data_IF_403408364010
#
_entry.id   IF_403408364010
#
_cell.length_a   1.000
_cell.length_b   1.000
_cell.length_c   1.000
_cell.angle_alpha   90.00
_cell.angle_beta   90.00
_cell.angle_gamma   90.00
#
_symmetry.space_group_name_H-M   'P 1'
#
loop_
_entity.id
_entity.type
_entity.pdbx_description
1 polymer ?
#
# COMPACT_ATOMS: atom_id res chain seq x y z
N UNK A 1 -0.90 -16.11 6.48
CA UNK A 1 0.00 -15.22 7.29
C UNK A 1 0.73 -14.71 6.53
N UNK A 2 0.57 -13.58 5.93
CA UNK A 2 1.26 -12.07 6.06
C UNK A 2 1.94 -12.29 6.93
N UNK A 3 3.31 -11.27 6.33
CA UNK A 3 4.51 -10.79 6.28
C UNK A 3 4.09 -9.87 7.56
N UNK A 4 2.71 -9.80 7.62
CA UNK A 4 2.68 -8.99 8.83
C UNK A 4 2.71 -9.35 10.44
N UNK A 5 2.43 -10.77 10.92
CA UNK A 5 2.82 -11.23 12.38
C UNK A 5 3.93 -12.12 12.05
N UNK A 6 5.40 -12.42 12.83
CA UNK A 6 6.23 -13.16 12.71
C UNK A 6 5.61 -13.88 13.93
N UNK A 7 4.95 -15.19 13.30
CA UNK A 7 4.85 -15.82 13.96
C UNK A 7 5.28 -17.06 14.43
N UNK A 8 6.88 -17.07 14.30
CA UNK A 8 7.93 -17.89 14.42
C UNK A 8 8.39 -17.39 15.20
N UNK A 9 8.89 -17.31 16.84
CA UNK A 9 9.32 -16.81 17.91
C UNK A 9 10.91 -16.79 17.38
N UNK A 10 12.21 -16.27 18.21
CA UNK A 10 11.73 -15.69 19.32
C UNK A 10 11.33 -14.24 18.96
N UNK A 11 10.66 -13.43 19.46
CA UNK A 11 10.23 -12.10 19.27
C UNK A 11 11.50 -11.09 19.31
N UNK A 12 12.18 -11.02 19.32
CA UNK A 12 14.09 -9.94 19.66
C UNK A 12 13.46 -8.61 19.12
N UNK A 13 12.31 -8.38 18.72
CA UNK A 13 11.72 -6.47 18.48
C UNK A 13 10.68 -6.17 19.14
N UNK A 14 9.97 -5.02 19.31
CA UNK A 14 8.95 -4.60 20.04
C UNK A 14 7.64 -4.75 19.37
N UNK A 15 6.75 -4.66 20.22
CA UNK A 15 5.16 -5.00 18.88
C UNK A 15 5.30 -3.56 17.86
N UNK A 16 5.18 -4.01 16.83
CA UNK A 16 5.51 -2.44 15.67
C UNK A 16 3.75 -2.00 15.71
N UNK A 17 3.64 -0.90 16.90
CA UNK A 17 2.82 -0.29 17.37
C UNK A 17 2.14 1.05 16.27
N UNK A 18 3.50 1.05 14.76
CA UNK A 18 3.35 1.85 13.60
C UNK A 18 3.06 1.00 12.35
N UNK A 19 2.52 -0.34 13.15
CA UNK A 19 2.16 -1.32 11.70
C UNK A 19 0.83 -0.60 11.15
N UNK A 20 0.74 -0.48 9.32
CA UNK A 20 -0.68 -0.23 9.07
C UNK A 20 -0.75 -1.65 8.11
N UNK A 21 -1.93 -1.72 7.48
CA UNK A 21 -2.05 -3.06 6.85
C UNK A 21 -3.05 -2.39 5.52
N UNK A 22 -2.67 -2.79 4.14
CA UNK A 22 -3.67 -2.81 3.18
C UNK A 22 -5.07 -3.33 3.29
N UNK A 23 -5.83 -3.40 2.29
CA UNK A 23 -7.11 -4.29 1.97
C UNK A 23 -6.81 -5.71 2.68
N UNK A 24 -5.78 -6.42 2.14
CA UNK A 24 -5.68 -7.74 2.11
C UNK A 24 -4.59 -8.28 3.53
N UNK A 25 -4.47 -7.61 4.61
CA UNK A 25 -3.57 -7.31 5.97
C UNK A 25 -2.32 -7.72 5.36
N UNK A 26 -1.97 -7.16 4.22
CA UNK A 26 -0.47 -6.85 4.08
C UNK A 26 0.54 -6.05 4.53
N UNK A 27 1.20 -5.46 5.24
CA UNK A 27 1.49 -4.45 6.08
C UNK A 27 2.67 -3.71 4.65
N UNK A 28 1.97 -2.45 5.17
CA UNK A 28 2.42 -1.04 4.16
C UNK A 28 3.18 -0.33 5.46
N UNK A 29 4.35 0.61 5.00
CA UNK A 29 5.10 1.57 5.88
C UNK A 29 4.72 2.72 4.78
N UNK A 30 4.32 3.57 6.03
CA UNK A 30 4.61 4.95 4.98
C UNK A 30 5.80 5.86 5.17
N UNK A 31 5.94 6.36 4.40
CA UNK A 31 7.05 6.58 4.06
C UNK A 31 7.59 7.73 4.78
N UNK A 32 6.71 8.19 5.94
CA UNK A 32 7.35 8.83 6.93
C UNK A 32 7.92 8.02 8.06
N UNK A 33 7.71 6.76 7.92
CA UNK A 33 8.05 5.51 8.71
C UNK A 33 9.33 5.09 7.88
N UNK A 34 9.24 4.76 6.82
CA UNK A 34 10.35 4.56 6.11
C UNK A 34 12.04 5.47 5.90
N UNK A 35 11.83 6.95 6.33
CA UNK A 35 12.45 7.87 6.39
C UNK A 35 12.92 7.78 7.86
N UNK A 36 12.41 7.58 9.03
CA UNK A 36 12.43 8.06 10.25
C UNK A 36 13.33 7.42 10.82
N UNK A 37 14.28 8.08 11.26
CA UNK A 37 15.07 7.41 11.92
C UNK A 37 14.66 6.75 13.43
N UNK A 38 14.87 4.97 13.24
CA UNK A 38 14.85 4.60 14.49
C UNK A 38 15.39 4.72 15.57
N UNK A 39 14.82 4.90 17.03
CA UNK A 39 16.18 5.92 18.00
C UNK A 39 17.31 4.52 18.42
N UNK A 40 18.12 4.84 17.59
CA UNK A 40 19.34 4.05 17.77
C UNK A 40 19.73 3.45 19.15
N UNK A 41 20.29 2.98 19.39
CA UNK A 41 20.98 2.37 20.79
C UNK A 41 21.66 3.60 21.17
N UNK A 42 20.93 4.31 22.33
CA UNK A 42 21.23 5.39 23.40
C UNK A 42 23.27 5.67 23.29
N UNK A 43 23.91 4.50 23.40
CA UNK A 43 25.20 4.54 23.36
C UNK A 43 26.03 4.52 22.44
N UNK A 44 25.50 4.84 20.87
CA UNK A 44 26.05 5.28 19.89
C UNK A 44 25.65 7.05 19.72
N UNK A 45 26.63 8.00 20.89
CA UNK A 45 26.58 9.13 20.74
C UNK A 45 27.50 9.44 19.42
N UNK A 46 26.80 9.88 18.62
CA UNK A 46 26.90 10.30 17.21
C UNK A 46 27.87 11.47 17.28
N UNK A 47 29.24 11.46 17.52
CA UNK A 47 30.55 12.37 17.24
C UNK A 47 30.42 12.86 16.49
N UNK A 48 29.92 14.24 16.07
CA UNK A 48 30.39 15.03 15.04
C UNK A 48 31.54 14.49 14.30
N UNK A 49 31.33 14.53 12.83
CA UNK A 49 32.18 13.23 11.79
C UNK A 49 32.73 14.96 10.72
N UNK A 50 33.31 16.21 11.58
CA UNK A 50 33.96 17.12 10.47
C UNK A 50 34.52 16.55 9.54
N UNK A 51 35.15 15.85 9.57
CA UNK A 51 36.24 15.29 8.46
C UNK A 51 35.55 14.98 7.33
N UNK A 52 34.34 14.73 7.40
CA UNK A 52 33.48 14.01 6.18
C UNK A 52 33.97 14.91 4.56
N UNK A 53 33.56 16.37 4.60
CA UNK A 53 33.96 17.35 3.72
C UNK A 53 35.19 17.10 2.98
N UNK A 54 36.00 16.92 4.22
CA UNK A 54 37.78 16.76 3.54
C UNK A 54 38.17 15.30 3.02
N UNK A 55 37.55 14.34 3.00
CA UNK A 55 37.29 13.13 2.29
C UNK A 55 37.66 13.19 0.81
N UNK A 56 38.19 12.56 0.06
CA UNK A 56 38.59 12.29 -1.31
C UNK A 56 36.67 12.04 -1.50
N UNK A 57 36.37 12.70 -2.93
CA UNK A 57 35.15 12.38 -3.98
C UNK A 57 34.55 10.83 -3.13
N UNK A 58 35.50 9.98 -4.07
CA UNK A 58 35.43 8.41 -3.87
C UNK A 58 35.01 8.05 -2.81
N UNK A 59 35.53 8.51 -1.67
CA UNK A 59 35.43 7.66 0.16
C UNK A 59 34.39 8.69 0.70
N UNK A 60 33.78 9.79 -0.04
CA UNK A 60 32.78 10.56 0.48
C UNK A 60 31.33 9.38 0.00
N UNK A 61 31.14 9.44 -1.47
CA UNK A 61 30.73 8.37 -2.05
C UNK A 61 30.40 7.26 -1.66
N UNK A 62 31.79 6.35 -1.56
CA UNK A 62 31.71 5.08 -0.52
C UNK A 62 31.29 4.87 0.94
N UNK A 63 30.90 6.08 1.46
CA UNK A 63 30.51 6.23 3.26
C UNK A 63 28.76 6.80 2.89
N UNK A 64 28.31 6.87 1.79
CA UNK A 64 27.12 7.33 1.14
C UNK A 64 26.74 5.77 1.06
N UNK A 65 27.24 5.49 0.11
CA UNK A 65 26.85 4.01 -0.08
C UNK A 65 26.47 2.71 0.50
N UNK A 66 27.12 3.15 1.94
CA UNK A 66 26.86 2.36 3.06
C UNK A 66 26.06 2.78 4.03
N UNK A 67 25.54 3.99 3.42
CA UNK A 67 24.44 4.98 4.50
C UNK A 67 23.08 4.32 4.58
N UNK A 68 22.06 3.88 5.53
CA UNK A 68 21.13 3.59 5.80
C UNK A 68 19.75 4.69 5.12
N UNK A 69 18.84 3.57 4.58
CA UNK A 69 17.66 4.86 4.02
C UNK A 69 17.46 5.94 4.49
N UNK A 70 16.68 6.11 5.87
CA UNK A 70 17.17 7.21 7.08
C UNK A 70 18.10 8.44 6.63
N UNK A 71 19.22 8.18 7.02
CA UNK A 71 20.38 8.82 6.85
C UNK A 71 20.69 9.10 5.45
N UNK A 72 20.22 8.19 4.30
CA UNK A 72 20.82 8.65 2.80
C UNK A 72 19.42 9.63 2.79
N UNK A 73 18.01 9.56 2.94
CA UNK A 73 17.22 11.34 2.99
C UNK A 73 17.84 12.48 4.29
N UNK A 74 18.12 11.88 4.80
CA UNK A 74 18.46 13.28 5.44
C UNK A 74 20.00 13.80 4.93
N UNK A 75 21.01 13.26 3.94
CA UNK A 75 21.40 13.86 3.34
C UNK A 75 21.68 14.52 2.39
N UNK A 76 20.26 13.67 1.65
CA UNK A 76 19.54 14.42 0.28
C UNK A 76 19.31 15.89 0.61
N UNK A 77 19.26 16.28 2.41
CA UNK A 77 18.71 17.91 2.71
C UNK A 77 20.12 18.49 2.58
N UNK A 78 21.60 17.42 2.69
CA UNK A 78 22.50 18.98 3.05
C UNK A 78 23.09 19.72 1.92
N UNK A 79 23.52 18.78 1.19
CA UNK A 79 23.99 19.89 -0.38
C UNK A 79 23.92 19.15 -1.64
N UNK A 80 24.16 19.95 -2.24
CA UNK A 80 23.71 19.47 -4.09
C UNK A 80 24.66 18.82 -4.11
N UNK A 81 26.01 18.27 -4.27
CA UNK A 81 26.50 17.31 -4.42
C UNK A 81 26.39 15.96 -3.26
N UNK A 82 26.38 16.24 -2.54
CA UNK A 82 25.72 14.89 -1.23
C UNK A 82 24.55 14.50 -2.07
N UNK A 83 23.21 15.64 -1.90
CA UNK A 83 21.80 15.14 -2.59
C UNK A 83 21.75 14.55 -3.71
N UNK A 84 22.82 15.03 -4.56
CA UNK A 84 22.75 13.86 -6.54
C UNK A 84 23.57 12.79 -5.81
N UNK A 85 24.39 12.37 -4.57
CA UNK A 85 24.70 10.46 -4.85
C UNK A 85 23.99 10.07 -3.64
N UNK A 86 23.54 10.30 -2.76
CA UNK A 86 22.44 10.16 -1.81
C UNK A 86 21.56 9.83 -2.37
N UNK A 87 20.71 10.39 -3.67
CA UNK A 87 19.16 9.73 -3.74
C UNK A 87 19.71 8.82 -5.03
N UNK A 88 20.95 8.69 -5.36
CA UNK A 88 20.96 6.85 -6.36
C UNK A 88 21.05 5.74 -5.36
N UNK A 89 21.02 5.97 -4.26
CA UNK A 89 21.42 4.80 -3.87
C UNK A 89 20.14 5.02 -2.63
N UNK A 90 19.07 5.86 -2.14
CA UNK A 90 17.91 6.02 -1.54
C UNK A 90 17.18 5.43 -2.25
N UNK A 91 16.96 5.82 -3.51
CA UNK A 91 15.90 5.00 -4.73
C UNK A 91 16.11 4.38 -5.12
N UNK A 92 17.06 3.32 -5.27
CA UNK A 92 18.00 1.96 -6.05
C UNK A 92 17.69 0.91 -4.39
N UNK A 93 17.26 1.25 -3.67
CA UNK A 93 16.81 -0.03 -2.46
C UNK A 93 16.30 -0.82 -2.95
N UNK A 94 16.44 -2.30 -3.34
CA UNK A 94 15.41 -3.28 -3.68
C UNK A 94 14.08 -4.33 -3.34
N UNK A 95 14.37 -3.67 -2.08
CA UNK A 95 13.14 -4.16 -1.16
C UNK A 95 12.36 -3.06 -1.28
N UNK A 96 12.66 -1.69 -1.59
CA UNK A 96 11.43 -0.59 -1.47
C UNK A 96 10.83 -0.72 -2.75
N UNK A 97 9.55 -1.09 -2.54
CA UNK A 97 8.33 -0.89 -3.44
C UNK A 97 7.24 0.07 -3.34
N UNK A 98 7.16 1.38 -4.58
CA UNK A 98 6.08 2.31 -3.74
C UNK A 98 4.88 1.64 -4.11
N UNK A 99 3.63 1.56 -3.39
CA UNK A 99 2.80 1.42 -3.62
C UNK A 99 1.57 2.41 -4.48
N UNK A 100 1.01 1.90 -5.39
CA UNK A 100 0.08 2.54 -5.65
C UNK A 100 -1.24 1.82 -6.25
N UNK A 101 -2.87 2.84 -6.06
CA UNK A 101 -3.47 1.97 -6.81
C UNK A 101 -3.73 2.21 -8.45
N UNK A 102 -4.37 1.11 -9.12
CA UNK A 102 -4.59 0.90 -10.41
C UNK A 102 -5.16 2.16 -10.78
N UNK A 103 -6.34 2.59 -10.10
CA UNK A 103 -6.95 3.66 -10.80
C UNK A 103 -6.39 5.23 -10.86
N UNK A 104 -5.14 5.00 -10.48
CA UNK A 104 -4.82 6.23 -10.88
C UNK A 104 -4.04 6.47 -11.82
N UNK A 105 -3.43 5.30 -12.37
CA UNK A 105 -2.72 4.28 -13.92
C UNK A 105 -4.01 4.98 -14.76
N UNK A 106 -4.88 4.03 -14.31
CA UNK A 106 -6.17 3.65 -15.47
C UNK A 106 -6.62 5.22 -15.55
N UNK A 107 -6.40 6.23 -14.55
CA UNK A 107 -6.86 7.44 -15.11
C UNK A 107 -6.09 8.28 -15.82
N UNK A 108 -5.44 8.05 -16.37
CA UNK A 108 -4.44 8.80 -16.78
C UNK A 108 -3.23 9.47 -16.19
N UNK A 109 -3.08 9.17 -14.77
CA UNK A 109 -1.99 9.39 -14.17
C UNK A 109 -1.96 11.01 -13.71
N UNK A 110 -3.21 11.31 -13.24
CA UNK A 110 -3.74 13.07 -13.27
C UNK A 110 -3.45 12.71 -11.56
N UNK A 111 -3.19 14.35 -10.72
CA UNK A 111 -3.26 14.69 -9.78
C UNK A 111 -4.92 14.47 -9.02
N UNK A 112 -5.74 14.47 -9.82
CA UNK A 112 -7.02 14.58 -8.72
C UNK A 112 -7.64 13.26 -8.66
N UNK A 113 -6.69 12.00 -9.41
CA UNK A 113 -7.25 10.84 -9.03
C UNK A 113 -6.20 9.69 -7.75
N UNK A 114 -5.62 10.74 -7.45
CA UNK A 114 -4.47 10.14 -6.00
C UNK A 114 -4.29 11.23 -5.24
N UNK A 115 -4.12 11.27 -3.70
CA UNK A 115 -4.00 11.83 -2.48
C UNK A 115 -2.43 11.86 -2.08
N UNK A 116 -1.72 11.14 -3.19
CA UNK A 116 -0.33 11.44 -2.70
C UNK A 116 0.31 12.44 -3.98
N UNK A 117 1.49 12.94 -3.53
CA UNK A 117 2.48 14.11 -4.31
C UNK A 117 2.88 13.07 -5.20
N UNK A 118 2.47 14.27 -6.37
CA UNK A 118 2.98 13.90 -7.67
C UNK A 118 4.23 14.09 -8.24
N UNK A 119 5.41 14.47 -7.74
CA UNK A 119 6.41 14.93 -8.16
C UNK A 119 7.78 14.12 -6.73
N UNK A 120 7.02 13.38 -6.31
CA UNK A 120 7.73 12.15 -5.52
C UNK A 120 7.47 10.98 -6.68
N UNK A 121 6.38 10.67 -7.28
CA UNK A 121 6.48 9.63 -7.92
C UNK A 121 7.69 9.32 -9.56
N UNK A 122 7.95 10.95 -9.46
CA UNK A 122 9.22 10.93 -10.62
C UNK A 122 10.36 10.29 -10.71
N UNK A 123 10.79 9.97 -9.06
CA UNK A 123 12.15 9.35 -8.75
C UNK A 123 11.17 7.64 -8.26
N UNK A 124 10.92 6.86 -8.22
CA UNK A 124 10.38 5.50 -8.03
C UNK A 124 11.11 5.06 -9.07
N UNK A 125 11.96 3.97 -9.02
CA UNK A 125 11.93 2.99 -9.25
C UNK A 125 11.71 1.55 -9.52
N UNK A 126 10.85 0.99 -8.21
CA UNK A 126 10.38 0.12 -8.31
C UNK A 126 8.88 0.08 -7.39
N UNK A 127 7.73 0.16 -8.43
CA UNK A 127 6.19 -0.07 -7.89
C UNK A 127 5.62 -1.28 -8.08
N UNK A 128 4.81 -1.22 -7.36
CA UNK A 128 4.21 -1.82 -6.84
C UNK A 128 2.42 -1.25 -7.20
N UNK A 129 1.53 -2.14 -8.15
CA UNK A 129 0.20 -1.63 -8.60
C UNK A 129 -0.85 -2.26 -7.96
N UNK A 130 -1.52 -2.02 -6.89
CA UNK A 130 -3.02 -2.59 -6.46
C UNK A 130 -3.85 -2.27 -7.22
N UNK A 131 -4.30 -3.57 -7.71
CA UNK A 131 -5.34 -3.69 -8.37
C UNK A 131 -6.34 -3.92 -7.21
N UNK A 132 -7.60 -2.91 -6.99
CA UNK A 132 -8.69 -2.95 -6.04
C UNK A 132 -10.28 -4.26 -6.82
N UNK A 133 -10.48 -4.91 -6.00
CA UNK A 133 -11.36 -5.68 -6.75
C UNK A 133 -12.89 -4.87 -7.77
N UNK A 134 -12.63 -3.52 -7.13
CA UNK A 134 -13.38 -2.66 -7.69
C UNK A 134 -12.93 -2.15 -9.52
N UNK A 135 -11.68 -1.92 -9.30
CA UNK A 135 -10.87 -1.48 -10.32
C UNK A 135 -10.75 -2.43 -11.42
N UNK A 136 -11.12 -3.83 -11.37
CA UNK A 136 -11.27 -4.91 -12.10
C UNK A 136 -12.01 -4.68 -13.25
N UNK A 137 -13.44 -3.61 -12.82
CA UNK A 137 -14.35 -3.43 -14.16
C UNK A 137 -13.64 -2.39 -14.88
N UNK A 138 -12.76 -1.60 -14.41
CA UNK A 138 -12.58 -0.56 -15.63
C UNK A 138 -11.11 -1.19 -16.74
N UNK A 139 -10.12 -1.52 -16.43
CA UNK A 139 -9.07 -2.07 -17.44
C UNK A 139 -9.47 -3.25 -17.60
N UNK A 140 -10.06 -4.11 -17.12
CA UNK A 140 -11.10 -5.96 -17.57
C UNK A 140 -12.74 -5.49 -17.69
N UNK A 141 -12.92 -5.46 -18.77
CA UNK A 141 -14.18 -6.01 -18.97
C UNK A 141 -14.32 -7.13 -17.93
N UNK A 142 -14.68 -7.00 -16.34
CA UNK A 142 -14.75 -8.04 -15.82
C UNK A 142 -15.19 -9.37 -16.20
N UNK A 143 -16.54 -9.26 -16.70
CA UNK A 143 -17.02 -10.27 -17.68
C UNK A 143 -16.23 -11.09 -18.82
N UNK A 144 -15.41 -10.71 -19.41
CA UNK A 144 -14.25 -10.83 -20.32
C UNK A 144 -12.70 -11.25 -19.76
N UNK A 145 -12.48 -10.97 -18.87
CA UNK A 145 -11.16 -11.42 -18.45
C UNK A 145 -11.42 -12.43 -17.01
N UNK A 146 -13.08 -12.37 -16.02
CA UNK A 146 -12.79 -12.99 -14.58
C UNK A 146 -13.81 -14.54 -15.29
N UNK A 147 -14.15 -14.74 -15.92
CA UNK A 147 -14.39 -16.03 -16.42
C UNK A 147 -15.84 -16.51 -16.94
N UNK A 148 -16.71 -15.79 -18.24
CA UNK A 148 -16.74 -16.31 -18.83
C UNK A 148 -16.23 -17.49 -19.40
N UNK A 149 -16.33 -18.68 -19.28
CA UNK A 149 -15.68 -19.73 -19.92
C UNK A 149 -14.93 -19.83 -21.58
N UNK A 150 -15.52 -18.58 -22.12
CA UNK A 150 -14.86 -18.27 -23.30
C UNK A 150 -13.52 -18.36 -23.57
N UNK A 151 -12.76 -19.53 -24.18
CA UNK A 151 -11.66 -19.61 -24.45
C UNK A 151 -10.80 -18.74 -24.05
N UNK A 152 -9.55 -19.68 -23.41
CA UNK A 152 -8.45 -18.59 -22.89
C UNK A 152 -7.55 -18.23 -24.25
N UNK A 153 -8.21 -18.73 -25.03
CA UNK A 153 -7.30 -18.13 -26.61
C UNK A 153 -7.81 -17.32 -27.23
N UNK A 154 -8.71 -16.52 -27.38
CA UNK A 154 -9.69 -15.73 -27.38
C UNK A 154 -8.32 -14.24 -27.77
N UNK A 155 -7.88 -13.91 -28.89
CA UNK A 155 -7.07 -12.29 -28.84
C UNK A 155 -8.31 -11.51 -28.54
N UNK A 156 -7.03 -11.08 -27.21
CA UNK A 156 -8.08 -9.54 -26.77
C UNK A 156 -8.27 -8.48 -27.36
N UNK A 157 -9.78 -7.78 -27.43
CA UNK A 157 -10.13 -7.02 -28.43
C UNK A 157 -8.97 -5.75 -28.44
N UNK A 158 -9.26 -5.15 -29.50
CA UNK A 158 -8.70 -4.32 -30.47
C UNK A 158 -8.96 -2.73 -29.17
N UNK A 159 -9.96 -2.50 -28.30
CA UNK A 159 -10.31 -2.04 -27.46
C UNK A 159 -9.30 -2.14 -26.10
N UNK A 160 -9.46 -3.25 -25.74
CA UNK A 160 -9.07 -3.96 -24.53
C UNK A 160 -7.48 -3.52 -25.00
N UNK A 161 -6.37 -4.09 -25.88
CA UNK A 161 -4.93 -3.62 -26.43
C UNK A 161 -4.77 -2.11 -25.95
N UNK A 162 -5.74 -1.50 -26.71
CA UNK A 162 -5.68 0.12 -26.53
C UNK A 162 -5.72 1.04 -24.97
N UNK A 163 -6.52 -0.23 -24.26
CA UNK A 163 -6.32 0.43 -22.73
C UNK A 163 -4.95 0.15 -22.03
N UNK A 164 -4.73 -0.93 -22.55
CA UNK A 164 -3.51 -1.75 -21.82
C UNK A 164 -2.38 -0.49 -22.46
N UNK A 165 -2.13 -0.13 -23.49
CA UNK A 165 -0.96 0.65 -24.53
C UNK A 165 -1.38 1.79 -23.65
N UNK A 166 -2.24 2.62 -23.05
CA UNK A 166 -2.94 3.63 -22.41
C UNK A 166 -2.39 3.95 -21.13
N UNK A 167 -2.41 2.51 -20.58
CA UNK A 167 -2.32 2.34 -19.36
C UNK A 167 -0.54 2.38 -19.44
N UNK A 168 0.27 1.62 -20.32
CA UNK A 168 1.60 1.59 -19.86
C UNK A 168 1.79 3.19 -20.01
N UNK A 169 1.31 3.78 -21.06
CA UNK A 169 1.58 5.06 -21.45
C UNK A 169 2.03 5.87 -20.48
N UNK A 170 0.78 5.87 -19.68
CA UNK A 170 0.57 6.42 -18.44
C UNK A 170 1.68 6.34 -17.13
N UNK A 171 2.09 5.15 -17.14
CA UNK A 171 3.05 4.68 -16.33
C UNK A 171 3.93 5.25 -16.55
N UNK A 172 4.77 5.19 -17.86
CA UNK A 172 5.91 5.81 -18.34
C UNK A 172 6.19 7.21 -18.47
N UNK A 173 4.81 7.78 -18.33
CA UNK A 173 4.85 9.44 -17.67
C UNK A 173 5.11 9.89 -16.87
N UNK A 174 4.22 8.88 -15.86
CA UNK A 174 4.60 8.95 -14.19
C UNK A 174 5.36 8.74 -13.43
N UNK A 175 5.87 7.91 -13.74
CA UNK A 175 7.42 7.01 -13.71
C UNK A 175 8.49 7.04 -14.50
N UNK A 176 8.95 8.24 -14.83
CA UNK A 176 10.50 8.20 -16.06
C UNK A 176 11.36 7.00 -15.50
N UNK A 177 11.94 7.10 -14.32
CA UNK A 177 12.82 6.15 -13.92
C UNK A 177 12.35 4.63 -13.85
N UNK A 178 10.99 4.23 -14.13
CA UNK A 178 10.80 3.12 -13.38
C UNK A 178 11.61 1.85 -14.47
N UNK A 179 11.93 1.21 -13.07
CA UNK A 179 12.97 0.04 -13.65
C UNK A 179 12.25 -1.72 -13.73
N UNK A 180 11.61 -1.28 -12.24
CA UNK A 180 10.75 -3.11 -11.82
C UNK A 180 9.42 -2.44 -11.61
N UNK A 181 8.10 -3.36 -11.97
CA UNK A 181 6.85 -3.33 -11.54
C UNK A 181 6.18 -4.34 -11.17
N UNK A 182 5.46 -4.29 -10.32
CA UNK A 182 4.62 -5.55 -9.99
C UNK A 182 3.25 -4.70 -10.02
N UNK A 183 2.33 -5.79 -10.74
CA UNK A 183 0.76 -6.07 -10.86
C UNK A 183 0.52 -6.96 -9.51
N UNK A 184 -0.19 -6.41 -8.69
CA UNK A 184 -0.85 -7.16 -7.66
C UNK A 184 -1.92 -6.87 -7.68
N UNK A 185 -2.30 -8.56 -7.71
CA UNK A 185 -3.94 -8.72 -7.85
C UNK A 185 -4.22 -9.46 -6.13
N UNK A 186 -5.08 -9.05 -5.27
CA UNK A 186 -5.36 -9.55 -4.27
C UNK A 186 -6.72 -10.63 -4.14
N UNK A 187 -7.10 -11.05 -5.54
CA UNK A 187 -8.06 -12.02 -5.27
C UNK A 187 -7.37 -13.21 -4.60
N UNK A 188 -7.94 -13.78 -3.59
CA UNK A 188 -7.37 -15.13 -3.48
C UNK A 188 -6.87 -16.35 -4.13
N UNK A 189 -5.80 -16.62 -4.57
CA UNK A 189 -6.26 -17.76 -5.39
C UNK A 189 -5.16 -18.97 -5.02
N UNK A 190 -5.60 -20.38 -5.15
CA UNK A 190 -5.51 -21.73 -5.29
C UNK A 190 -4.20 -21.68 -5.68
N UNK A 191 -2.66 -22.45 -5.32
CA UNK A 191 -1.56 -22.57 -5.97
C UNK A 191 -1.38 -23.36 -7.38
N UNK A 192 -2.59 -24.18 -7.76
CA UNK A 192 -3.18 -24.49 -8.87
C UNK A 192 -3.50 -23.61 -9.96
N UNK A 193 -3.91 -22.86 -9.15
CA UNK A 193 -4.74 -21.42 -10.67
C UNK A 193 -4.00 -21.12 -11.65
N UNK A 194 -4.46 -21.34 -13.20
CA UNK A 194 -3.45 -20.41 -14.15
C UNK A 194 -3.89 -18.86 -13.69
N UNK A 195 -2.58 -18.39 -14.27
CA UNK A 195 -2.67 -16.97 -14.00
C UNK A 195 -3.75 -16.36 -14.99
N UNK A 196 -4.33 -15.14 -14.26
CA UNK A 196 -5.43 -14.57 -15.06
C UNK A 196 -4.67 -14.15 -16.44
N UNK A 197 -5.45 -14.45 -17.57
CA UNK A 197 -5.40 -14.00 -18.75
C UNK A 197 -4.88 -12.49 -19.30
N UNK A 198 -5.89 -11.99 -18.57
CA UNK A 198 -5.89 -10.23 -18.65
C UNK A 198 -4.71 -9.91 -17.83
N UNK A 199 -4.08 -10.55 -17.30
CA UNK A 199 -2.71 -9.51 -16.37
C UNK A 199 -1.76 -10.03 -17.26
N UNK A 200 -1.67 -11.69 -17.46
CA UNK A 200 -0.64 -11.96 -18.74
C UNK A 200 -0.77 -11.09 -20.27
N UNK A 201 -2.03 -10.60 -20.49
CA UNK A 201 -1.87 -9.43 -21.28
C UNK A 201 -1.18 -8.93 -21.12
N UNK A 202 -1.69 -7.71 -20.16
CA UNK A 202 -1.22 -6.62 -19.19
C UNK A 202 0.45 -6.46 -19.35
N UNK A 203 1.03 -7.28 -18.58
CA UNK A 203 2.59 -7.62 -18.17
C UNK A 203 3.28 -7.74 -19.75
N UNK A 204 2.44 -8.39 -20.53
CA UNK A 204 2.67 -9.25 -21.85
C UNK A 204 3.05 -7.93 -23.22
N UNK A 205 3.02 -6.66 -22.67
CA UNK A 205 2.71 -5.24 -23.58
C UNK A 205 3.61 -4.42 -22.51
N UNK A 206 4.22 -4.60 -21.29
CA UNK A 206 5.06 -4.02 -20.81
C UNK A 206 6.39 -3.58 -21.93
N UNK A 207 6.56 -1.66 -21.45
CA UNK A 207 7.54 -1.68 -22.11
C UNK A 207 8.40 -1.72 -22.20
N UNK A 208 9.74 -2.06 -22.86
CA UNK A 208 11.52 -2.31 -22.88
C UNK A 208 11.93 -1.71 -21.90
N UNK A 209 12.62 -2.39 -21.41
CA UNK A 209 13.99 -1.51 -20.20
C UNK A 209 12.57 -1.55 -18.47
N UNK A 210 11.44 -1.37 -18.47
CA UNK A 210 10.57 -2.29 -17.23
C UNK A 210 10.45 -3.48 -17.25
N UNK A 211 11.36 -4.18 -15.80
CA UNK A 211 11.15 -5.25 -16.01
C UNK A 211 9.34 -5.40 -14.78
N UNK A 212 8.30 -6.33 -15.50
CA UNK A 212 7.40 -6.55 -15.54
C UNK A 212 7.16 -7.92 -14.33
N UNK A 213 6.46 -7.91 -13.19
CA UNK A 213 6.19 -8.62 -12.76
C UNK A 213 4.43 -8.91 -12.10
N UNK A 214 4.29 -10.30 -11.89
CA UNK A 214 2.62 -10.47 -11.47
C UNK A 214 3.07 -11.29 -9.86
N UNK A 215 2.15 -10.83 -9.20
CA UNK A 215 1.94 -10.82 -7.78
C UNK A 215 0.45 -11.09 -7.84
N UNK A 216 0.24 -12.66 -7.00
CA UNK A 216 -0.64 -13.13 -5.83
C UNK A 216 -1.23 -13.06 -4.61
N UNK A 217 -2.04 -13.18 -4.10
CA UNK A 217 -2.26 -13.80 -2.75
C UNK A 217 -2.51 -15.06 -3.25
N UNK A 218 -1.69 -16.43 -2.63
CA UNK A 218 -2.14 -17.56 -2.81
C UNK A 218 -1.73 -18.67 -1.56
N UNK A 219 -3.47 -19.15 -1.42
CA UNK A 219 -3.56 -20.14 -0.56
C UNK A 219 -2.82 -21.61 -0.65
N UNK A 220 -2.33 -22.05 0.29
CA UNK A 220 -1.66 -23.25 0.38
C UNK A 220 -2.48 -24.74 -0.31
N UNK A 221 -2.13 -25.62 -0.33
CA UNK A 221 -3.00 -26.58 -1.02
C UNK A 221 -3.33 -27.04 0.18
N UNK A 222 -3.81 -26.98 1.87
CA UNK A 222 -4.08 -27.56 2.44
C UNK A 222 -4.66 -26.06 3.16
N UNK A 223 -5.99 -26.00 3.14
CA UNK A 223 -6.33 -24.78 3.84
C UNK A 223 -5.51 -24.09 5.04
N UNK A 224 -4.67 -25.08 5.64
CA UNK A 224 -4.18 -25.02 6.82
C UNK A 224 -2.79 -23.90 6.58
N UNK A 225 -2.37 -23.80 5.63
CA UNK A 225 -1.48 -22.97 4.88
C UNK A 225 -1.65 -21.56 4.85
N UNK A 226 -0.85 -20.95 5.92
CA UNK A 226 -1.00 -19.14 5.15
C UNK A 226 -0.97 -18.95 3.98
N UNK A 227 -1.78 -17.90 3.71
CA UNK A 227 -1.76 -17.00 3.04
C UNK A 227 -0.29 -16.24 2.57
N UNK A 228 -0.01 -16.22 1.18
CA UNK A 228 1.33 -15.88 0.97
C UNK A 228 1.06 -15.18 -0.09
N UNK A 229 2.12 -13.54 -0.06
CA UNK A 229 2.02 -13.30 -1.45
C UNK A 229 3.52 -13.74 -2.37
N UNK A 230 3.34 -13.97 -3.60
CA UNK A 230 3.97 -14.71 -4.80
C UNK A 230 4.59 -14.10 -5.64
N UNK A 231 5.37 -13.77 -6.19
CA UNK A 231 6.06 -13.42 -7.17
C UNK A 231 6.35 -13.94 -8.34
N UNK A 232 6.01 -13.16 -9.57
CA UNK A 232 5.92 -14.12 -11.05
C UNK A 232 6.48 -13.41 -12.07
N UNK A 233 7.21 -14.00 -13.25
CA UNK A 233 7.44 -13.00 -14.18
C UNK A 233 7.44 -14.30 -15.59
N UNK A 234 7.15 -13.17 -16.66
CA UNK A 234 7.51 -14.49 -17.84
C UNK A 234 8.66 -14.84 -18.56
N UNK A 235 8.85 -16.01 -18.34
CA UNK A 235 9.41 -16.93 -19.21
C UNK A 235 10.19 -16.61 -20.51
N UNK A 236 10.03 -15.64 -21.51
CA UNK A 236 10.31 -15.07 -22.75
C UNK A 236 11.43 -13.80 -22.58
N UNK A 237 12.75 -14.27 -22.06
CA UNK A 237 13.47 -13.48 -22.66
C UNK A 237 14.29 -13.31 -24.09
N UNK A 238 13.73 -14.66 -25.37
CA UNK A 238 14.44 -15.25 -26.25
C UNK A 238 13.45 -15.32 -26.99
N UNK A 239 12.95 -14.31 -28.34
CA UNK A 239 12.35 -15.02 -29.44
C UNK A 239 11.43 -15.84 -29.86
N UNK A 240 11.62 -17.15 -29.30
CA UNK A 240 10.82 -18.88 -29.43
C UNK A 240 9.90 -19.52 -28.56
N UNK A 241 10.28 -19.09 -27.67
CA UNK A 241 9.70 -19.36 -26.01
C UNK A 241 7.40 -18.77 -26.29
N UNK A 242 6.66 -20.34 -26.06
CA UNK A 242 5.31 -19.50 -26.59
C UNK A 242 4.67 -18.81 -25.09
N UNK A 243 4.57 -17.33 -25.64
CA UNK A 243 4.50 -16.22 -24.89
C UNK A 243 3.61 -15.85 -23.52
N UNK A 244 3.23 -17.82 -22.73
CA UNK A 244 2.26 -17.70 -21.75
C UNK A 244 3.27 -18.73 -21.11
N UNK A 245 4.38 -19.31 -21.21
CA UNK A 245 4.93 -19.72 -20.08
C UNK A 245 5.54 -18.92 -18.78
N UNK A 246 4.48 -18.71 -17.51
CA UNK A 246 5.21 -18.22 -16.61
C UNK A 246 6.03 -19.07 -15.75
N UNK A 247 6.85 -18.40 -14.85
CA UNK A 247 7.77 -18.90 -13.49
C UNK A 247 7.27 -17.82 -12.32
N UNK A 248 6.68 -18.59 -11.31
CA UNK A 248 7.22 -18.45 -9.67
C UNK A 248 8.81 -17.99 -9.68
N UNK A 249 8.87 -16.98 -9.83
CA UNK A 249 10.48 -16.51 -8.97
C UNK A 249 10.40 -16.13 -7.55
N UNK A 250 9.60 -15.62 -7.03
CA UNK A 250 9.46 -16.17 -5.31
C UNK A 250 8.30 -16.54 -4.68
N UNK A 251 8.38 -17.72 -4.06
CA UNK A 251 7.42 -18.02 -3.31
C UNK A 251 6.91 -17.96 -2.13
N UNK A 252 7.89 -16.37 -1.63
CA UNK A 252 7.26 -15.94 -0.37
C UNK A 252 7.85 -14.12 -0.38
N UNK A 253 6.92 -13.76 -1.53
CA UNK A 253 7.43 -12.63 -1.57
C UNK A 253 7.80 -11.55 -0.29
N UNK A 254 8.83 -11.49 0.24
CA UNK A 254 8.83 -9.77 1.20
C UNK A 254 9.44 -8.65 0.51
N UNK A 255 8.64 -7.70 0.96
CA UNK A 255 9.09 -6.52 0.29
C UNK A 255 8.92 -5.29 1.60
N UNK A 256 9.23 -4.12 1.06
CA UNK A 256 8.74 -3.27 2.04
C UNK A 256 7.91 -2.20 0.92
N UNK A 257 6.48 -2.39 1.38
CA UNK A 257 5.19 -1.67 0.47
C UNK A 257 5.14 -0.63 1.19
N UNK A 258 5.34 0.69 0.56
CA UNK A 258 5.94 1.87 1.05
C UNK A 258 4.86 2.74 0.43
N UNK A 259 3.96 3.26 0.95
CA UNK A 259 2.49 4.05 0.74
C UNK A 259 3.29 5.43 0.61
N UNK A 260 3.19 6.22 -0.59
CA UNK A 260 3.98 7.68 -1.02
C UNK A 260 3.31 8.61 0.13
N UNK A 261 4.02 9.61 0.24
CA UNK A 261 3.43 10.82 0.82
C UNK A 261 2.21 11.47 0.54
N UNK A 262 1.50 12.14 1.43
CA UNK A 262 0.10 12.44 0.34
C UNK A 262 0.66 13.94 0.12
N UNK A 263 -0.33 14.35 -0.99
CA UNK A 263 0.07 15.77 -1.36
C UNK A 263 -0.51 16.58 -0.60
N UNK A 264 -0.33 17.98 -0.83
CA UNK A 264 -1.07 19.00 0.32
C UNK A 264 -2.76 18.91 0.03
N UNK A 265 -3.39 18.95 0.92
CA UNK A 265 -5.03 19.31 0.47
C UNK A 265 -5.00 20.37 1.15
N UNK A 266 -6.03 21.42 0.17
CA UNK A 266 -6.62 22.67 0.39
C UNK A 266 -7.73 23.00 -0.27
N UNK A 267 -8.48 24.29 0.28
CA UNK A 267 -9.43 24.32 0.00
C UNK A 267 -10.40 23.20 0.24
N UNK A 268 -12.42 23.58 -0.27
CA UNK A 268 -13.03 22.44 -0.17
C UNK A 268 -12.79 21.53 -0.94
N UNK A 269 -12.12 21.25 -2.12
CA UNK A 269 -11.92 19.92 -2.65
C UNK A 269 -11.06 19.12 -1.85
N UNK A 270 -9.77 20.24 -1.55
CA UNK A 270 -8.85 19.23 -0.24
C UNK A 270 -9.04 18.39 0.81
N UNK A 271 -10.58 19.95 2.05
CA UNK A 271 -10.95 18.92 2.91
C UNK A 271 -11.36 17.45 2.61
N UNK A 272 -12.66 17.58 1.46
CA UNK A 272 -13.01 16.41 1.00
C UNK A 272 -12.04 15.31 1.25
N UNK A 273 -11.07 15.20 -0.13
CA UNK A 273 -10.13 14.42 -0.20
C UNK A 273 -9.39 14.12 1.05
N UNK A 274 -8.49 14.99 1.69
CA UNK A 274 -8.07 14.86 3.21
C UNK A 274 -8.70 13.97 4.12
N UNK A 275 -10.38 13.94 4.24
CA UNK A 275 -10.88 13.20 5.04
C UNK A 275 -10.73 11.96 4.51
N UNK A 276 -11.28 11.75 3.22
CA UNK A 276 -11.02 10.74 2.76
C UNK A 276 -9.74 9.97 2.65
N UNK A 277 -8.95 10.50 2.09
CA UNK A 277 -7.38 9.96 2.92
C UNK A 277 -7.42 9.62 4.38
N UNK A 278 -7.50 10.56 5.01
CA UNK A 278 -7.08 10.02 6.77
C UNK A 278 -7.82 8.88 6.93
N UNK A 279 -9.92 8.69 6.40
CA UNK A 279 -10.20 7.35 6.27
C UNK A 279 -9.65 6.11 6.02
N UNK A 280 -9.29 6.02 4.54
CA UNK A 280 -8.73 5.16 3.93
C UNK A 280 -7.54 4.87 3.99
N UNK A 281 -6.55 5.76 4.07
CA UNK A 281 -5.06 5.68 4.13
C UNK A 281 -4.71 5.90 5.38
N UNK A 282 -5.01 6.03 6.51
CA UNK A 282 -4.84 6.48 7.87
C UNK A 282 -5.58 5.60 9.20
N UNK A 283 -6.52 5.80 9.24
CA UNK A 283 -7.66 5.36 10.23
C UNK A 283 -8.45 3.32 9.75
N UNK A 284 -8.20 3.37 8.55
CA UNK A 284 -8.83 1.92 8.20
C UNK A 284 -7.38 0.98 8.41
N UNK A 285 -6.51 1.41 7.78
CA UNK A 285 -5.16 0.39 7.97
C UNK A 285 -4.36 0.57 9.45
N UNK A 286 -4.68 1.14 10.77
CA UNK A 286 -4.55 0.92 11.53
C UNK A 286 -5.57 0.43 12.50
N UNK A 287 -6.64 0.57 12.28
CA UNK A 287 -7.48 -0.23 13.01
C UNK A 287 -8.15 -1.88 12.89
N UNK A 288 -7.47 -2.10 11.54
CA UNK A 288 -6.93 -3.81 10.61
C UNK A 288 -5.92 -3.94 11.76
N UNK A 289 -4.93 -3.41 11.68
CA UNK A 289 -3.11 -3.56 12.38
C UNK A 289 -3.59 -3.99 14.22
N UNK A 290 -4.62 -2.86 14.38
CA UNK A 290 -4.93 -3.62 16.11
C UNK A 290 -5.38 -4.92 16.33
N UNK A 291 -6.02 -5.29 15.41
CA UNK A 291 -6.27 -7.22 15.29
C UNK A 291 -5.14 -8.26 15.19
N UNK A 292 -4.29 -7.64 14.63
CA UNK A 292 -3.08 -8.57 14.16
C UNK A 292 -1.85 -8.47 15.31
N UNK A 293 -1.72 -6.99 16.19
CA UNK A 293 -0.86 -6.43 17.32
C UNK A 293 -1.68 -7.36 18.04
N UNK A 294 -2.56 -7.76 18.39
CA UNK A 294 -3.34 -8.60 19.62
C UNK A 294 -2.95 -9.43 19.37
N UNK A 295 -3.45 -10.49 18.31
CA UNK A 295 -3.07 -11.72 17.99
C UNK A 295 -1.31 -11.97 18.21
N UNK A 296 -0.23 -10.77 17.79
CA UNK A 296 0.97 -11.00 18.20
C UNK A 296 1.52 -11.08 19.58
N UNK A 297 0.34 -10.23 20.27
CA UNK A 297 0.75 -9.82 21.78
C UNK A 297 0.57 -11.08 22.69
N UNK A 298 -0.62 -11.76 21.84
CA UNK A 298 -1.00 -13.02 23.24
C UNK A 298 -0.06 -14.10 22.42
N UNK A 299 0.15 -14.48 21.14
CA UNK A 299 1.23 -14.99 20.84
C UNK A 299 2.58 -15.42 21.74
N UNK A 300 3.48 -13.90 21.66
CA UNK A 300 4.47 -13.56 22.71
C UNK A 300 4.48 -13.88 24.31
N UNK A 301 2.67 -13.81 25.01
CA UNK A 301 2.85 -13.76 26.10
C UNK A 301 2.85 -14.58 26.52
N UNK A 302 2.38 -15.98 25.66
CA UNK A 302 2.36 -17.37 26.24
C UNK A 302 3.91 -18.10 25.75
N UNK A 303 4.48 -17.78 24.70
CA UNK A 303 5.83 -18.51 24.11
C UNK A 303 6.86 -17.76 24.47
N UNK A 304 6.73 -16.55 24.24
CA UNK A 304 8.38 -15.26 24.85
C UNK A 304 8.44 -16.33 25.85
N UNK A 305 9.64 -17.04 25.85
CA UNK A 305 10.48 -17.11 27.29
C UNK A 305 9.30 -18.93 28.28
N UNK A 306 8.20 -18.50 28.10
CA UNK A 306 7.58 -19.33 29.12
C UNK A 306 6.99 -20.37 28.18
N UNK A 307 6.57 -20.14 26.93
CA UNK A 307 6.33 -21.85 26.22
C UNK A 307 5.02 -22.05 26.86
N UNK A 308 4.01 -21.35 27.23
CA UNK A 308 2.56 -22.24 27.61
C UNK A 308 1.86 -22.07 26.38
N UNK A 309 0.84 -23.40 26.79
CA UNK A 309 0.01 -23.78 25.89
C UNK A 309 -1.39 -22.26 25.31
N UNK A 310 -1.52 -22.69 24.60
CA UNK A 310 -2.79 -21.06 24.42
C UNK A 310 -4.30 -22.08 24.24
N UNK A 311 -4.92 -22.52 25.14
CA UNK A 311 -6.21 -22.88 24.75
C UNK A 311 -7.75 -21.32 23.86
N UNK A 312 -8.31 -21.81 22.54
CA UNK A 312 -9.02 -21.33 22.57
C UNK A 312 -9.62 -20.40 22.96
N UNK A 313 -10.11 -18.99 23.01
CA UNK A 313 -10.99 -18.46 24.15
C UNK A 313 -12.73 -18.59 23.67
N UNK A 314 -12.49 -18.95 22.05
CA UNK A 314 -14.09 -19.16 21.68
C UNK A 314 -15.10 -20.29 22.90
N UNK A 315 -16.05 -20.06 23.42
CA UNK A 315 -16.67 -21.09 23.91
C UNK A 315 -17.56 -22.28 22.98
N UNK A 316 -16.97 -23.54 23.69
CA UNK A 316 -17.02 -24.80 22.87
C UNK A 316 -16.27 -25.10 21.55
N UNK A 317 -14.95 -24.12 21.08
CA UNK A 317 -14.53 -24.53 20.35
C UNK A 317 -13.08 -25.81 20.65
N UNK A 318 -12.66 -25.82 21.96
CA UNK A 318 -12.16 -26.31 22.84
C UNK A 318 -10.45 -26.87 21.98
N UNK A 319 -10.09 -25.73 20.70
CA UNK A 319 -8.59 -26.28 20.09
C UNK A 319 -7.65 -25.88 21.13
N UNK A 320 -6.79 -26.39 21.04
CA UNK A 320 -5.53 -26.06 22.19
C UNK A 320 -3.63 -26.05 21.04
N UNK A 321 -3.31 -25.33 21.58
CA UNK A 321 -1.99 -24.66 20.60
C UNK A 321 -1.06 -24.51 20.95
N UNK A 322 -0.31 -25.49 20.73
CA UNK A 322 1.33 -26.11 21.40
C UNK A 322 2.44 -25.42 21.36
N UNK A 323 2.37 -24.53 19.97
CA UNK A 323 3.74 -24.07 19.12
C UNK A 323 3.28 -22.80 18.40
N UNK A 324 4.22 -21.75 18.98
CA UNK A 324 4.20 -20.57 18.14
C UNK A 324 3.43 -20.25 16.84
N UNK A 325 2.41 -19.49 16.63
CA UNK A 325 1.94 -19.69 15.63
C UNK A 325 0.51 -20.02 15.39
N UNK A 326 0.47 -21.06 15.67
CA UNK A 326 -0.99 -22.12 16.05
C UNK A 326 -1.90 -21.26 16.43
N UNK A 327 -2.37 -20.92 16.93
CA UNK A 327 -3.21 -20.14 17.88
C UNK A 327 -3.54 -19.04 16.91
N UNK A 328 -2.54 -17.79 16.26
CA UNK A 328 -2.84 -16.83 15.23
C UNK A 328 -3.47 -17.34 13.89
N UNK A 329 -2.96 -18.68 13.58
CA UNK A 329 -3.72 -19.26 12.30
C UNK A 329 -4.45 -19.55 12.44
N UNK A 330 -5.43 -20.26 13.79
CA UNK A 330 -6.79 -20.77 14.05
C UNK A 330 -8.04 -19.13 13.97
N UNK A 331 -7.11 -18.49 15.05
CA UNK A 331 -7.92 -16.97 14.93
C UNK A 331 -8.04 -16.23 13.71
N UNK A 332 -7.36 -16.66 12.60
CA UNK A 332 -7.19 -15.90 11.46
C UNK A 332 -8.39 -16.77 10.60
N UNK A 333 -8.19 -17.88 10.95
CA UNK A 333 -9.22 -19.00 10.01
C UNK A 333 -10.37 -18.73 10.59
N UNK A 334 -10.82 -18.87 11.77
CA UNK A 334 -12.06 -18.90 12.54
C UNK A 334 -12.44 -17.79 13.04
N UNK A 335 -11.69 -16.52 12.78
CA UNK A 335 -12.72 -15.22 13.53
C UNK A 335 -12.54 -15.59 15.35
N UNK A 336 -11.83 -16.67 15.82
CA UNK A 336 -12.53 -16.52 17.40
C UNK A 336 -11.22 -15.74 17.74
N UNK A 337 -10.92 -14.47 17.66
CA UNK A 337 -10.65 -13.86 18.82
C UNK A 337 -11.14 -12.48 19.10
N UNK A 338 -12.48 -12.36 18.87
CA UNK A 338 -13.14 -11.57 19.61
C UNK A 338 -13.07 -11.57 20.83
N UNK A 339 -12.38 -12.58 21.97
CA UNK A 339 -12.61 -12.70 23.00
C UNK A 339 -11.08 -12.54 23.48
N UNK A 340 -10.45 -12.26 22.44
CA UNK A 340 -9.02 -12.25 23.27
C UNK A 340 -8.78 -10.78 23.52
N UNK A 341 -7.82 -10.81 24.91
CA UNK A 341 -7.25 -9.73 25.65
C UNK A 341 -5.96 -9.85 25.92
N UNK A 342 -5.50 -8.78 25.45
CA UNK A 342 -3.96 -8.34 25.68
C UNK A 342 -3.43 -8.42 27.00
N UNK A 343 -2.69 -8.94 27.75
CA UNK A 343 -2.13 -9.25 28.63
C UNK A 343 -1.60 -7.76 29.48
N UNK A 344 -2.32 -7.70 30.62
CA UNK A 344 -2.28 -6.94 32.09
C UNK A 344 -0.94 -5.85 31.36
N UNK A 345 0.64 -5.82 31.36
CA UNK A 345 1.30 -5.13 30.29
C UNK A 345 1.13 -4.55 29.64
N UNK A 346 0.42 -5.44 28.27
CA UNK A 346 0.18 -4.47 27.25
C UNK A 346 -1.20 -3.46 27.27
N UNK A 347 -1.79 -3.88 28.08
CA UNK A 347 -3.26 -3.32 28.21
C UNK A 347 -2.86 -1.94 28.22
N UNK A 348 -2.16 -0.32 29.06
CA UNK A 348 -1.75 0.79 28.10
C UNK A 348 -1.58 0.68 27.16
N UNK A 349 -1.05 0.15 26.38
CA UNK A 349 -0.70 0.51 24.99
C UNK A 349 -1.49 0.10 24.05
N UNK A 350 -2.28 -0.67 24.41
CA UNK A 350 -3.47 -1.17 23.74
C UNK A 350 -4.65 0.12 23.45
N UNK A 351 -4.80 0.18 24.47
CA UNK A 351 -5.74 1.31 25.26
C UNK A 351 -5.15 3.02 24.81
N UNK A 352 -4.05 2.84 24.51
CA UNK A 352 -3.38 3.90 23.97
C UNK A 352 -3.72 4.34 22.47
N UNK A 353 -3.62 3.06 22.03
CA UNK A 353 -3.67 2.76 20.14
C UNK A 353 -4.93 3.03 20.45
N UNK A 354 -6.28 2.29 20.71
CA UNK A 354 -7.22 2.95 20.37
C UNK A 354 -7.60 3.96 20.77
N UNK A 355 -7.36 4.92 22.03
CA UNK A 355 -7.38 6.35 21.84
C UNK A 355 -6.73 6.91 20.46
N UNK A 356 -6.19 6.77 20.35
CA UNK A 356 -5.18 7.18 19.10
C UNK A 356 -6.01 7.11 17.45
N UNK A 357 -6.63 5.69 17.59
CA UNK A 357 -7.61 5.70 16.87
C UNK A 357 -8.77 6.19 16.85
N UNK A 358 -9.17 6.54 18.02
CA UNK A 358 -10.94 7.24 18.20
C UNK A 358 -10.40 8.94 17.62
N UNK A 359 -9.12 9.30 18.22
CA UNK A 359 -9.08 10.59 17.86
C UNK A 359 -8.87 10.73 16.29
N UNK A 360 -8.36 9.68 15.57
CA UNK A 360 -8.93 9.78 14.25
C UNK A 360 -9.77 9.69 13.57
N UNK A 361 -10.89 9.15 14.06
CA UNK A 361 -12.18 8.86 13.93
C UNK A 361 -13.31 10.01 13.74
N UNK A 362 -12.50 10.68 14.84
CA UNK A 362 -13.53 11.90 15.39
C UNK A 362 -13.08 13.08 14.21
N UNK A 363 -11.42 13.25 14.39
CA UNK A 363 -11.43 14.27 13.53
C UNK A 363 -11.51 14.05 11.66
N UNK A 364 -12.07 12.66 11.66
CA UNK A 364 -12.58 12.69 10.29
C UNK A 364 -14.47 13.04 9.97
N UNK A 365 -14.84 12.41 10.96
CA UNK A 365 -16.25 13.17 11.36
C UNK A 365 -16.10 14.30 11.53
N UNK A 366 -15.87 15.05 12.29
CA UNK A 366 -15.49 16.31 12.44
C UNK A 366 -15.41 17.18 11.16
N UNK A 367 -14.33 16.82 10.09
CA UNK A 367 -14.26 17.31 9.27
C UNK A 367 -15.37 17.45 8.18
N UNK A 368 -16.02 16.26 7.91
CA UNK A 368 -17.22 15.77 7.22
C UNK A 368 -18.38 16.50 7.90
N UNK A 369 -18.97 16.49 8.88
CA UNK A 369 -19.54 17.41 9.44
C UNK A 369 -19.36 18.94 9.41
N UNK A 370 -18.37 19.31 9.46
CA UNK A 370 -17.57 20.88 8.87
C UNK A 370 -18.25 20.82 7.38
N UNK A 371 -18.00 20.15 6.58
CA UNK A 371 -18.60 19.97 5.00
C UNK A 371 -19.91 20.01 5.10
N UNK A 372 -20.76 19.66 5.77
CA UNK A 372 -22.35 19.04 5.61
C UNK A 372 -23.03 20.68 6.10
N UNK A 373 -22.19 21.31 6.97
CA UNK A 373 -22.75 22.57 7.94
C UNK A 373 -22.22 23.66 6.84
N UNK A 374 -21.44 23.83 5.86
CA UNK A 374 -20.82 24.89 4.84
C UNK A 374 -21.62 24.35 3.79
N UNK A 375 -22.26 23.01 3.14
CA UNK A 375 -23.07 22.74 2.51
C UNK A 375 -24.53 23.39 2.58
N UNK A 376 -24.81 23.86 3.50
CA UNK A 376 -26.06 24.38 3.99
C UNK A 376 -27.28 23.41 3.09
N UNK A 377 -28.58 23.84 3.29
CA UNK A 377 -29.92 23.66 2.81
C UNK A 377 -30.24 23.05 1.61
N UNK A 378 -30.86 22.15 1.29
CA UNK A 378 -31.35 22.48 0.03
C UNK A 378 -32.11 23.61 -0.40
N UNK A 379 -31.32 24.33 -2.01
CA UNK A 379 -32.10 25.43 -2.12
C UNK A 379 -31.13 26.67 -1.38
N UNK A 380 -30.67 26.65 -0.65
CA UNK A 380 -30.00 27.55 0.18
C UNK A 380 -28.98 28.60 -0.27
N UNK A 381 -28.98 29.40 -0.54
CA UNK A 381 -27.61 30.62 -1.18
C UNK A 381 -26.18 29.61 -0.27
N UNK A 382 -26.08 29.27 0.65
CA UNK A 382 -24.83 28.66 0.77
C UNK A 382 -24.41 27.25 0.28
N UNK A 383 -25.43 26.69 -0.13
CA UNK A 383 -25.62 25.10 -0.90
C UNK A 383 -24.62 25.97 -2.15
N UNK A 384 -26.02 26.69 -2.99
CA UNK A 384 -25.12 27.23 -4.24
C UNK A 384 -23.65 27.98 -4.34
N UNK A 385 -23.21 28.81 -3.23
CA UNK A 385 -21.73 29.04 -3.11
C UNK A 385 -20.62 27.95 -2.51
N UNK A 386 -21.02 26.63 -1.83
CA UNK A 386 -20.70 25.85 -1.44
C UNK A 386 -20.47 24.79 -2.87
N UNK A 387 -21.13 24.68 -4.03
CA UNK A 387 -21.27 24.23 -5.04
C UNK A 387 -20.48 25.03 -6.03
N UNK A 388 -20.38 26.49 -5.98
CA UNK A 388 -19.35 27.15 -7.40
C UNK A 388 -18.13 26.86 -7.02
N UNK A 389 -17.90 27.47 -5.08
CA UNK A 389 -16.39 26.97 -4.72
C UNK A 389 -16.08 25.45 -5.08
N UNK A 390 -16.59 24.77 -4.96
CA UNK A 390 -16.17 23.21 -4.96
C UNK A 390 -15.77 23.21 -6.70
N UNK A 391 -16.69 23.76 -7.43
CA UNK A 391 -16.59 22.89 -9.28
C UNK A 391 -15.25 24.02 -9.44
N UNK A 392 -15.45 25.18 -8.74
CA UNK A 392 -14.39 26.87 -9.27
C UNK A 392 -12.72 25.88 -8.93
N UNK A 393 -12.73 25.38 -7.73
CA UNK A 393 -11.46 24.46 -7.53
C UNK A 393 -11.17 23.68 -8.02
N UNK A 394 -12.10 22.78 -9.01
CA UNK A 394 -11.62 21.57 -9.33
C UNK A 394 -11.01 21.65 -10.99
N UNK A 395 -12.13 23.18 -11.48
CA UNK A 395 -11.96 23.55 -12.89
C UNK A 395 -10.33 24.71 -12.63
N UNK A 396 -9.85 24.88 -12.03
CA UNK A 396 -8.55 25.70 -11.66
C UNK A 396 -7.12 25.25 -10.80
N UNK A 397 -7.30 24.57 -10.24
CA UNK A 397 -6.76 24.14 -8.94
C UNK A 397 -5.75 22.87 -9.40
N UNK A 398 -4.59 22.93 -9.89
CA UNK A 398 -3.90 21.56 -10.71
C UNK A 398 -3.42 20.67 -9.28
N UNK A 399 -3.48 20.95 -8.59
CA UNK A 399 -3.77 19.75 -7.39
C UNK A 399 -4.75 18.50 -7.91
N UNK A 400 -5.77 19.32 -7.82
CA UNK A 400 -7.10 18.68 -8.32
C UNK A 400 -7.79 18.07 -9.78
N UNK A 401 -6.64 18.38 -10.82
CA UNK A 401 -6.69 18.39 -12.11
C UNK A 401 -6.76 16.97 -12.68
N UNK A 402 -8.32 16.55 -13.05
CA UNK A 402 -8.54 15.32 -13.46
C UNK A 402 -8.69 15.17 -15.23
N UNK A 403 -8.31 16.23 -15.84
CA UNK A 403 -8.51 16.02 -17.35
C UNK A 403 -9.93 15.80 -17.90
N UNK A 404 -11.01 15.89 -16.75
CA UNK A 404 -12.39 16.37 -17.52
C UNK A 404 -12.70 17.74 -16.41
N UNK A 405 -13.87 18.63 -17.16
CA UNK A 405 -14.61 19.25 -16.67
C UNK A 405 -14.93 18.98 -15.44
N UNK A 406 -15.30 20.17 -14.45
CA UNK A 406 -15.53 19.66 -13.00
C UNK A 406 -16.49 19.25 -12.44
N UNK A 407 -18.08 19.55 -13.53
CA UNK A 407 -18.84 18.68 -12.93
C UNK A 407 -19.10 17.22 -13.76
N UNK A 408 -18.02 16.77 -14.28
CA UNK A 408 -18.13 15.68 -14.81
C UNK A 408 -16.93 14.51 -14.09
N UNK A 409 -16.08 15.30 -12.93
CA UNK A 409 -15.06 14.57 -12.26
C UNK A 409 -15.77 13.48 -11.15
N UNK A 410 -15.20 12.37 -10.59
CA UNK A 410 -15.78 11.42 -9.76
C UNK A 410 -15.80 11.71 -8.64
N UNK A 411 -14.79 12.85 -8.02
CA UNK A 411 -14.53 13.84 -6.87
C UNK A 411 -15.97 14.41 -6.75
N UNK A 412 -16.71 15.07 -7.74
CA UNK A 412 -17.40 16.19 -7.77
C UNK A 412 -18.73 15.16 -8.08
N UNK A 413 -18.94 13.72 -8.23
CA UNK A 413 -20.07 13.13 -7.86
C UNK A 413 -20.06 12.31 -6.41
N UNK A 414 -18.75 11.58 -6.00
CA UNK A 414 -18.57 11.42 -4.44
C UNK A 414 -18.90 12.40 -3.75
N UNK A 415 -18.78 13.52 -3.62
CA UNK A 415 -18.82 15.22 -3.12
C UNK A 415 -20.72 15.21 -2.66
N UNK A 416 -21.43 15.15 -4.20
CA UNK A 416 -22.53 15.37 -4.32
C UNK A 416 -23.44 14.22 -3.62
N UNK A 417 -22.56 12.63 -3.99
CA UNK A 417 -23.36 11.88 -2.89
C UNK A 417 -23.15 11.69 -1.27
N UNK A 418 -21.97 12.15 -0.71
CA UNK A 418 -21.78 12.31 0.55
C UNK A 418 -23.11 13.15 0.95
N UNK A 419 -22.63 14.62 0.10
CA UNK A 419 -23.46 15.53 0.78
C UNK A 419 -25.17 15.89 0.80
N UNK A 420 -25.43 14.93 -0.14
CA UNK A 420 -26.66 14.76 -0.18
C UNK A 420 -27.31 13.62 0.87
N UNK A 421 -26.91 12.41 1.11
CA UNK A 421 -27.13 11.50 2.03
C UNK A 421 -26.52 11.64 3.41
N UNK A 422 -27.01 12.76 4.38
CA UNK A 422 -26.73 12.69 5.31
C UNK A 422 -26.98 11.52 7.09
#
# INVERSE_FOLDING_TARGET
>A
MTSAINATGPWTTPLNWGLELGYYDEPHIRFSNYVRDEPRCPWITLSDFPQFPTLPVELQFNVISLCEIPTLFQLMQVSRAIRAEAKKYFWSDPDAWNCVRASLLVNGGLPGHTFHEMDYLVHVQHLEIEFDDCVQDDLCDSQALLGSQTDPWLEPSVELRKRISSFWQTVQRTFPRLTRISVSEHTLRQSTDPLPPGLMTVLSMCPAGISAFASFLQRGKDNLHPIKRTLWRGKGGKNNSPANEWEEINPTWTRKSITPPPKQFCGPVGMLQSVTYQFHCRFRPKDRASRFLLLEAIERHHFDGRHVPIDCFEPGCGARFDLPGQWTLHALETEHDDRAIPSKELKPSFDQHEEECDILLQKITDGMDGMHADWGEGGSANRLNAEQEFLHQLDNDPLYYSGKPAKETELWAAFKADMNDP
#
